data_IF_182107182800
#
_entry.id   IF_182107182800
#
_cell.length_a   1.000
_cell.length_b   1.000
_cell.length_c   1.000
_cell.angle_alpha   90.00
_cell.angle_beta   90.00
_cell.angle_gamma   90.00
#
_symmetry.space_group_name_H-M   'P 1'
#
loop_
_entity.id
_entity.type
_entity.pdbx_description
1 polymer ?
#
# COMPACT_ATOMS: atom_id res chain seq x y z
N UNK A 1 -16.18 1.77 18.52
CA UNK A 1 -14.79 0.90 18.86
C UNK A 1 -13.78 2.51 19.91
N UNK A 2 -13.11 1.78 20.31
CA UNK A 2 -11.81 2.92 21.55
C UNK A 2 -11.35 2.91 20.40
N UNK A 3 -9.88 4.02 20.66
CA UNK A 3 -9.08 4.93 19.64
C UNK A 3 -8.19 3.78 20.35
N UNK A 4 -7.70 2.84 21.48
CA UNK A 4 -6.70 2.33 21.50
C UNK A 4 -6.87 0.69 20.87
N UNK A 5 -8.54 0.74 20.22
CA UNK A 5 -8.18 -0.42 19.40
C UNK A 5 -8.05 -0.08 17.88
N UNK A 6 -8.16 0.74 17.41
CA UNK A 6 -8.04 1.26 16.14
C UNK A 6 -6.09 1.46 16.25
N UNK A 7 -5.29 2.23 17.46
CA UNK A 7 -3.98 2.12 17.37
C UNK A 7 -3.52 0.70 17.39
N UNK A 8 -4.17 -0.75 17.67
CA UNK A 8 -3.43 -1.37 17.89
C UNK A 8 -3.30 -2.18 16.37
N UNK A 9 -3.96 -2.32 15.89
CA UNK A 9 -4.58 -2.44 14.51
C UNK A 9 -3.45 -2.89 13.14
N UNK A 10 -2.36 -1.96 12.97
CA UNK A 10 -1.57 -1.90 12.30
C UNK A 10 -0.36 -2.95 13.23
N UNK A 11 -0.20 -2.65 14.39
CA UNK A 11 0.93 -2.95 14.71
C UNK A 11 0.34 -4.94 15.16
N UNK A 12 -0.72 -5.29 15.26
CA UNK A 12 -0.98 -7.06 15.11
C UNK A 12 -1.35 -7.04 13.77
N UNK A 13 -1.28 -6.34 12.58
CA UNK A 13 -1.45 -6.56 11.37
C UNK A 13 0.23 -6.86 11.43
N UNK A 14 1.29 -6.19 11.58
CA UNK A 14 2.71 -6.06 11.08
C UNK A 14 3.12 -7.28 11.83
N UNK A 15 3.09 -8.20 12.51
CA UNK A 15 3.41 -9.02 13.96
C UNK A 15 2.65 -9.98 12.93
N UNK A 16 1.37 -10.37 12.96
CA UNK A 16 0.59 -11.34 12.15
C UNK A 16 1.03 -11.77 10.74
N UNK A 17 1.11 -10.68 9.65
CA UNK A 17 1.69 -11.16 8.86
C UNK A 17 2.95 -11.02 8.45
N UNK A 18 3.96 -10.77 9.33
CA UNK A 18 5.27 -11.30 9.62
C UNK A 18 5.15 -12.66 9.43
N UNK A 19 4.52 -13.26 10.22
CA UNK A 19 4.55 -14.66 10.32
C UNK A 19 3.86 -15.50 8.99
N UNK A 20 2.27 -15.03 8.33
CA UNK A 20 2.15 -15.30 7.76
C UNK A 20 3.31 -15.54 6.38
N UNK A 21 3.70 -14.24 6.27
CA UNK A 21 4.75 -14.61 5.08
C UNK A 21 6.15 -14.95 5.01
N UNK A 22 6.55 -15.34 6.46
CA UNK A 22 7.49 -16.20 6.79
C UNK A 22 7.71 -17.55 6.76
N UNK A 23 6.02 -18.13 7.15
CA UNK A 23 5.72 -19.48 7.66
C UNK A 23 4.93 -20.15 6.14
N UNK A 24 4.46 -19.17 5.23
CA UNK A 24 4.17 -19.64 4.33
C UNK A 24 5.28 -20.07 2.82
N UNK A 25 6.37 -18.92 3.21
CA UNK A 25 7.53 -19.27 2.21
C UNK A 25 8.41 -20.06 2.70
N UNK A 26 8.66 -20.24 3.90
CA UNK A 26 9.60 -21.81 4.09
C UNK A 26 8.62 -22.92 4.01
N UNK A 27 7.62 -23.02 3.65
CA UNK A 27 6.57 -24.23 3.30
C UNK A 27 6.11 -24.43 2.29
N UNK A 28 5.89 -23.15 1.60
CA UNK A 28 5.04 -23.37 0.26
C UNK A 28 6.00 -22.62 -0.71
N UNK A 29 6.93 -21.87 -0.38
CA UNK A 29 7.71 -21.16 -1.31
C UNK A 29 6.87 -19.89 -1.53
N UNK A 30 8.15 -19.27 -1.81
CA UNK A 30 8.03 -17.75 -2.24
C UNK A 30 6.98 -17.01 -2.80
N UNK A 31 6.37 -17.54 -3.92
CA UNK A 31 5.42 -17.22 -5.04
C UNK A 31 3.99 -17.42 -4.38
N UNK A 32 4.01 -18.74 -3.57
CA UNK A 32 2.83 -19.20 -3.03
C UNK A 32 2.19 -17.80 -1.58
N UNK A 33 3.42 -17.76 -0.97
CA UNK A 33 3.73 -16.87 0.30
C UNK A 33 3.38 -15.28 -0.24
N UNK A 34 3.90 -14.22 -1.01
CA UNK A 34 3.62 -13.26 -1.85
C UNK A 34 2.22 -13.33 -2.00
N UNK A 35 1.16 -14.27 -2.89
CA UNK A 35 0.26 -14.08 -3.53
C UNK A 35 -0.71 -14.15 -2.17
N UNK A 36 -0.96 -15.12 -1.02
CA UNK A 36 -1.42 -15.29 -0.06
C UNK A 36 -1.43 -14.67 0.99
N UNK A 37 -0.15 -13.82 1.01
CA UNK A 37 0.24 -12.89 1.94
C UNK A 37 -0.59 -11.60 1.73
N UNK A 38 -0.24 -11.20 0.35
CA UNK A 38 -1.09 -10.01 -0.01
C UNK A 38 -2.42 -10.03 -0.28
N UNK A 39 -3.28 -11.17 -0.85
CA UNK A 39 -4.94 -11.46 -0.91
C UNK A 39 -4.73 -11.90 0.71
N UNK A 40 -4.34 -12.11 2.23
CA UNK A 40 -5.28 -12.03 3.41
C UNK A 40 -4.55 -10.80 3.62
N UNK A 41 -4.12 -9.67 3.49
CA UNK A 41 -3.60 -8.44 3.71
C UNK A 41 -5.08 -7.61 3.30
N UNK A 42 -5.21 -7.43 1.77
CA UNK A 42 -6.09 -6.67 0.91
C UNK A 42 -7.15 -7.40 1.60
N UNK A 43 -7.63 -8.02 1.45
CA UNK A 43 -9.31 -8.89 2.02
C UNK A 43 -9.47 -8.53 3.00
N UNK A 44 -8.20 -8.97 4.30
CA UNK A 44 -8.44 -9.07 6.24
C UNK A 44 -8.10 -7.53 6.44
N UNK A 45 -7.14 -6.85 6.09
CA UNK A 45 -6.80 -5.96 7.03
C UNK A 45 -7.07 -4.75 6.59
N UNK A 46 -7.36 -4.56 4.97
CA UNK A 46 -7.18 -3.64 4.30
C UNK A 46 -8.83 -3.47 3.79
N UNK A 47 -9.97 -4.29 3.55
CA UNK A 47 -11.18 -3.99 3.39
C UNK A 47 -12.37 -4.60 4.89
N UNK A 48 -11.77 -5.65 5.45
CA UNK A 48 -12.87 -6.07 5.82
C UNK A 48 -12.31 -5.41 7.35
N UNK A 49 -11.67 -5.06 8.17
CA UNK A 49 -11.02 -4.34 9.42
C UNK A 49 -11.82 -2.86 8.92
N UNK A 50 -11.22 -2.34 7.96
CA UNK A 50 -11.46 -0.81 8.19
C UNK A 50 -13.41 -0.31 7.77
N UNK A 51 -13.91 -1.43 7.14
CA UNK A 51 -15.35 -1.69 6.99
C UNK A 51 -15.75 -1.99 8.05
N UNK A 52 -15.69 -2.78 8.86
CA UNK A 52 -16.00 -3.12 10.04
C UNK A 52 -16.01 -2.23 10.98
N UNK A 53 -15.21 -1.28 10.85
CA UNK A 53 -15.08 0.26 12.18
C UNK A 53 -15.47 1.41 11.60
N UNK A 54 -15.54 1.97 9.82
CA UNK A 54 -15.72 2.29 9.28
C UNK A 54 -17.63 2.25 8.66
N UNK A 55 -18.61 2.61 9.36
CA UNK A 55 -19.65 2.20 8.32
C UNK A 55 -19.59 2.44 7.33
N UNK A 56 -20.75 2.01 6.44
CA UNK A 56 -20.60 2.18 5.06
C UNK A 56 -20.70 3.63 4.99
N UNK A 57 -21.04 4.44 5.12
CA UNK A 57 -21.37 6.05 4.66
C UNK A 57 -20.12 6.64 5.07
N UNK A 58 -19.07 6.06 6.73
CA UNK A 58 -18.21 6.71 6.64
C UNK A 58 -17.30 6.64 5.68
N UNK A 59 -16.84 5.24 5.27
CA UNK A 59 -15.73 4.68 3.92
C UNK A 59 -16.15 5.73 2.54
N UNK A 60 -17.52 5.77 2.39
CA UNK A 60 -18.08 7.07 1.41
C UNK A 60 -16.98 8.28 1.47
N UNK A 61 -17.40 8.33 2.64
CA UNK A 61 -17.25 9.96 3.37
C UNK A 61 -15.29 10.17 2.79
N UNK A 62 -14.59 9.19 3.18
CA UNK A 62 -13.17 9.48 2.97
C UNK A 62 -12.69 9.84 1.50
N UNK A 63 -13.30 9.35 0.39
CA UNK A 63 -13.21 9.60 -1.23
C UNK A 63 -14.01 11.22 -1.50
N UNK A 64 -14.56 11.99 -0.30
CA UNK A 64 -15.40 13.14 -0.81
C UNK A 64 -14.35 13.83 -0.43
N UNK A 65 -13.76 14.63 -1.44
CA UNK A 65 -13.24 15.79 -0.95
C UNK A 65 -13.53 16.87 -0.88
N UNK A 66 -13.37 18.02 -0.06
CA UNK A 66 -14.16 19.25 0.00
C UNK A 66 -13.90 20.78 -0.58
N UNK A 67 -12.33 20.42 -0.60
CA UNK A 67 -11.46 21.57 -0.84
C UNK A 67 -11.18 21.26 -2.38
N UNK A 68 -10.55 22.49 -3.08
CA UNK A 68 -9.57 21.75 -4.43
C UNK A 68 -8.31 22.01 -4.47
N UNK A 69 -8.02 20.85 -4.94
CA UNK A 69 -6.13 19.71 -4.63
C UNK A 69 -5.61 21.16 -5.98
N UNK A 70 -6.13 21.45 -7.01
CA UNK A 70 -5.95 21.73 -8.19
C UNK A 70 -5.34 23.51 -7.84
N UNK A 71 -5.15 23.73 -6.95
CA UNK A 71 -4.15 25.38 -7.09
C UNK A 71 -3.41 25.80 -6.34
N UNK A 72 -2.92 26.94 -7.21
CA UNK A 72 -1.50 27.10 -6.78
C UNK A 72 -0.76 27.02 -5.24
N UNK A 73 -2.30 27.33 -4.42
CA UNK A 73 -1.38 26.99 -2.93
C UNK A 73 -0.82 25.89 -2.52
N UNK A 74 -1.90 25.06 -3.24
CA UNK A 74 -1.77 23.43 -2.74
C UNK A 74 -0.52 22.74 -3.99
N UNK A 75 0.50 23.39 -4.52
CA UNK A 75 1.46 23.32 -5.18
C UNK A 75 2.94 21.65 -4.76
N UNK A 76 3.02 22.14 -3.38
CA UNK A 76 3.55 21.47 -2.61
C UNK A 76 2.61 20.00 -2.49
N UNK A 77 1.64 19.56 -2.40
CA UNK A 77 0.94 18.70 -2.20
C UNK A 77 1.04 18.02 -3.19
N UNK A 78 0.33 18.54 -4.81
CA UNK A 78 0.75 18.04 -6.15
C UNK A 78 2.11 17.48 -6.34
N UNK A 79 3.15 18.09 -5.66
CA UNK A 79 4.65 17.38 -5.72
C UNK A 79 4.60 16.47 -5.12
N UNK A 80 3.89 15.94 -3.76
CA UNK A 80 3.79 14.91 -3.34
C UNK A 80 3.18 14.07 -3.65
N UNK A 81 1.82 14.18 -4.22
CA UNK A 81 1.59 12.84 -4.87
C UNK A 81 2.08 12.41 -6.71
N UNK A 82 3.25 13.59 -7.03
CA UNK A 82 3.68 12.80 -8.27
C UNK A 82 4.92 12.71 -7.82
N UNK A 83 5.88 12.48 -7.23
CA UNK A 83 7.00 12.39 -6.55
C UNK A 83 6.96 10.15 -6.57
N UNK A 84 5.72 9.45 -6.27
CA UNK A 84 6.48 8.68 -6.45
C UNK A 84 5.35 7.63 -7.44
N UNK A 85 5.33 8.77 -8.73
CA UNK A 85 4.68 8.07 -9.94
C UNK A 85 6.14 8.49 -10.51
N UNK A 86 6.88 9.67 -10.73
CA UNK A 86 8.15 9.78 -11.17
C UNK A 86 8.75 9.10 -10.80
N UNK A 87 9.44 8.53 -9.41
CA UNK A 87 9.47 7.35 -8.96
C UNK A 87 10.19 6.32 -9.71
N UNK A 88 8.87 5.45 -10.00
CA UNK A 88 8.08 4.34 -10.10
C UNK A 88 8.61 4.32 -11.92
N UNK A 89 8.74 4.86 -12.75
CA UNK A 89 8.64 5.50 -13.83
C UNK A 89 9.81 4.14 -14.48
N UNK A 90 11.20 4.66 -13.56
CA UNK A 90 12.64 3.87 -14.28
C UNK A 90 12.26 2.08 -14.15
N UNK A 91 11.28 1.64 -13.22
CA UNK A 91 10.88 -0.07 -12.62
C UNK A 91 10.21 -0.39 -13.99
N UNK A 92 9.12 0.86 -14.33
CA UNK A 92 8.29 0.25 -15.34
C UNK A 92 9.08 0.30 -16.59
N UNK A 93 10.00 1.26 -16.87
CA UNK A 93 10.95 0.61 -17.93
C UNK A 93 11.79 -0.36 -18.44
N UNK A 94 12.38 -0.55 -16.93
CA UNK A 94 13.15 -1.65 -16.83
C UNK A 94 12.25 -3.13 -17.36
N UNK A 95 10.86 -3.19 -17.04
CA UNK A 95 9.99 -4.24 -16.61
C UNK A 95 9.24 -4.26 -18.36
N UNK A 96 8.39 -3.29 -18.47
CA UNK A 96 8.21 -3.29 -19.89
C UNK A 96 9.18 -3.85 -20.86
N UNK A 97 10.34 -4.09 -20.62
CA UNK A 97 10.80 -4.45 -22.07
C UNK A 97 11.14 -5.67 -21.91
N UNK A 98 10.79 -6.12 -20.77
CA UNK A 98 11.27 -7.82 -20.60
C UNK A 98 10.35 -8.98 -20.23
N UNK A 99 9.15 -8.14 -19.99
CA UNK A 99 8.19 -8.99 -20.03
C UNK A 99 6.92 -8.55 -21.21
N UNK A 100 6.15 -9.89 -22.00
CA UNK A 100 5.39 -9.68 -22.69
C UNK A 100 4.21 -8.55 -21.93
N UNK A 101 3.77 -7.74 -23.14
CA UNK A 101 2.72 -6.69 -22.74
C UNK A 101 1.66 -7.20 -22.13
N UNK A 102 0.60 -8.21 -22.40
CA UNK A 102 -0.49 -8.47 -21.34
C UNK A 102 -0.69 -8.78 -20.16
N UNK A 103 0.68 -9.20 -19.37
CA UNK A 103 0.84 -8.81 -18.00
C UNK A 103 0.48 -7.69 -17.41
N UNK A 104 1.00 -6.64 -18.03
CA UNK A 104 0.29 -5.18 -17.91
C UNK A 104 -1.26 -5.09 -17.55
N UNK A 105 -1.74 -5.59 -18.14
CA UNK A 105 -3.32 -5.59 -18.18
C UNK A 105 -3.63 -6.25 -17.26
N UNK A 106 -2.85 -7.44 -16.78
CA UNK A 106 -3.69 -8.04 -15.75
C UNK A 106 -3.13 -7.54 -14.30
N UNK A 107 -2.02 -6.87 -14.25
CA UNK A 107 -1.67 -6.11 -13.26
C UNK A 107 -1.90 -5.10 -12.76
N UNK A 108 -3.03 -4.82 -13.52
CA UNK A 108 -3.56 -3.07 -13.75
C UNK A 108 -4.39 -3.63 -12.85
N UNK A 109 -5.48 -4.07 -12.78
CA UNK A 109 -6.89 -4.47 -11.77
C UNK A 109 -6.23 -5.01 -10.17
N UNK A 110 -5.06 -5.77 -9.88
CA UNK A 110 -4.60 -6.13 -9.12
C UNK A 110 -3.80 -4.47 -8.19
N UNK A 111 -3.37 -3.62 -8.95
CA UNK A 111 -2.60 -2.87 -8.49
C UNK A 111 -3.26 -1.72 -8.27
N UNK A 112 -4.65 -1.10 -8.60
CA UNK A 112 -5.50 -0.03 -8.27
C UNK A 112 -6.26 -0.77 -7.32
N UNK A 113 -6.75 -1.97 -7.35
CA UNK A 113 -7.26 -2.53 -6.05
C UNK A 113 -6.23 -2.35 -4.67
N UNK A 114 -4.89 -2.93 -4.81
CA UNK A 114 -4.00 -2.65 -3.54
C UNK A 114 -3.91 -1.38 -3.60
N UNK A 115 -3.53 -0.55 -4.20
CA UNK A 115 -3.43 0.61 -3.82
C UNK A 115 -4.50 1.58 -3.10
N UNK A 116 -5.91 1.68 -3.90
CA UNK A 116 -7.17 2.24 -3.38
C UNK A 116 -7.19 1.45 -1.72
N UNK A 117 -7.60 -0.35 -1.23
CA UNK A 117 -7.21 -0.63 -0.58
C UNK A 117 -6.54 -0.37 0.99
N UNK A 118 -4.96 -0.30 0.42
CA UNK A 118 -3.78 0.03 1.23
C UNK A 118 -4.08 1.61 1.96
N UNK A 119 -4.63 2.66 1.02
CA UNK A 119 -5.05 3.60 1.62
C UNK A 119 -6.42 3.79 2.26
N UNK A 120 -7.19 2.95 1.82
CA UNK A 120 -8.51 2.97 3.11
C UNK A 120 -7.73 2.49 4.37
N UNK A 121 -7.08 1.37 4.77
CA UNK A 121 -6.26 1.24 5.57
C UNK A 121 -5.50 2.46 6.34
N UNK A 122 -4.63 2.65 5.89
CA UNK A 122 -3.52 3.13 6.08
C UNK A 122 -3.62 5.01 6.29
N UNK A 123 -4.52 5.27 5.68
CA UNK A 123 -4.89 6.96 5.75
C UNK A 123 -6.52 7.28 5.99
N UNK A 124 -7.12 6.58 5.64
CA UNK A 124 -8.51 6.60 5.42
C UNK A 124 -9.09 6.40 6.55
N UNK A 125 -9.09 5.15 7.55
CA UNK A 125 -8.89 4.94 8.88
C UNK A 125 -8.48 5.80 9.82
N UNK A 126 -7.14 6.35 9.52
CA UNK A 126 -6.39 7.69 10.86
C UNK A 126 -7.21 8.63 10.55
N UNK A 127 -7.74 9.34 9.38
CA UNK A 127 -7.90 10.96 8.94
C UNK A 127 -9.60 10.53 9.51
N UNK A 128 -10.18 9.86 10.11
CA UNK A 128 -11.59 9.93 10.23
C UNK A 128 -11.77 9.62 11.41
N UNK A 129 -10.84 9.14 12.27
CA UNK A 129 -11.25 8.50 13.63
C UNK A 129 -10.49 9.18 14.59
N UNK A 130 -8.89 9.96 14.02
CA UNK A 130 -8.02 10.38 15.12
C UNK A 130 -8.77 11.81 14.85
N UNK A 131 -8.59 12.96 16.01
CA UNK A 131 -8.05 14.06 15.96
C UNK A 131 -6.98 14.67 15.73
N UNK A 132 -5.61 14.39 16.25
CA UNK A 132 -4.48 14.43 16.94
C UNK A 132 -4.11 14.05 15.22
N UNK A 133 -2.52 15.05 14.95
CA UNK A 133 -1.96 15.19 13.72
C UNK A 133 -0.77 14.26 13.88
N UNK A 134 -0.31 14.10 15.36
CA UNK A 134 0.70 13.05 15.30
C UNK A 134 -0.28 11.67 14.43
N UNK A 135 -1.03 11.15 15.59
CA UNK A 135 -2.06 10.11 15.13
C UNK A 135 -2.45 10.05 13.77
N UNK A 136 -2.85 11.02 12.90
CA UNK A 136 -3.75 10.97 11.93
C UNK A 136 -2.21 10.82 10.79
N UNK A 137 -1.24 11.32 11.05
CA UNK A 137 0.23 11.45 9.87
C UNK A 137 1.05 10.43 10.24
N UNK A 138 1.95 11.26 11.31
CA UNK A 138 3.12 10.53 11.95
C UNK A 138 2.76 8.95 12.04
N UNK A 139 1.93 8.55 13.18
CA UNK A 139 1.59 7.27 12.96
C UNK A 139 1.70 6.03 12.34
N UNK A 140 0.34 6.52 11.43
CA UNK A 140 0.47 5.53 10.09
C UNK A 140 1.59 5.51 9.45
N UNK A 141 2.19 6.78 8.93
CA UNK A 141 3.39 6.66 8.10
C UNK A 141 3.77 5.80 8.48
N UNK A 142 4.66 5.76 9.49
CA UNK A 142 5.80 5.07 10.49
C UNK A 142 5.56 3.42 10.46
N UNK A 143 4.19 2.84 10.99
CA UNK A 143 3.29 1.50 10.43
C UNK A 143 3.40 1.07 9.18
N UNK A 144 3.06 1.96 8.38
CA UNK A 144 3.28 1.93 6.69
C UNK A 144 4.15 1.24 6.27
N UNK A 145 5.48 2.16 6.64
CA UNK A 145 7.09 1.95 6.21
C UNK A 145 7.56 0.69 6.97
N UNK A 146 7.33 0.24 8.58
CA UNK A 146 7.71 -0.73 9.26
C UNK A 146 6.82 -2.11 8.50
N UNK A 147 5.14 -1.88 8.03
CA UNK A 147 4.84 -2.84 7.05
C UNK A 147 5.82 -3.19 5.98
N UNK A 148 6.38 -2.71 5.57
CA UNK A 148 7.10 -3.07 4.18
C UNK A 148 8.26 -4.33 4.60
N UNK A 149 8.59 -4.02 5.72
CA UNK A 149 9.44 -5.32 6.31
C UNK A 149 8.58 -6.85 5.85
N UNK A 150 7.45 -7.08 6.25
CA UNK A 150 6.81 -8.13 6.22
C UNK A 150 6.54 -8.81 4.77
N UNK A 151 6.36 -7.94 3.68
CA UNK A 151 6.72 -9.03 2.78
C UNK A 151 7.87 -9.24 1.88
N UNK A 152 9.12 -8.33 2.53
CA UNK A 152 10.16 -8.73 2.04
C UNK A 152 10.90 -10.32 3.30
N UNK A 153 10.01 -10.65 4.00
CA UNK A 153 10.29 -11.87 4.87
C UNK A 153 10.33 -13.36 4.03
N UNK A 154 9.84 -13.04 3.02
CA UNK A 154 9.65 -14.19 2.10
C UNK A 154 10.98 -14.87 1.81
N UNK A 155 11.93 -13.98 1.73
CA UNK A 155 13.37 -14.04 0.80
C UNK A 155 14.59 -14.51 2.30
N UNK A 156 14.35 -15.91 2.35
CA UNK A 156 15.14 -16.16 3.57
C UNK A 156 16.77 -16.10 3.18
N UNK A 157 17.21 -15.73 1.94
CA UNK A 157 18.63 -15.47 1.94
C UNK A 157 18.95 -13.64 2.01
N UNK A 158 18.01 -13.07 1.91
CA UNK A 158 18.00 -11.46 1.54
C UNK A 158 18.35 -11.03 3.36
N UNK A 159 19.66 -10.13 2.98
CA UNK A 159 20.50 -9.04 4.23
C UNK A 159 19.24 -8.73 4.80
N UNK A 160 19.44 -8.66 6.31
CA UNK A 160 18.34 -7.70 7.30
C UNK A 160 18.70 -5.78 6.64
N UNK A 161 19.59 -6.07 6.46
CA UNK A 161 19.85 -4.62 6.39
C UNK A 161 19.52 -4.06 4.67
N UNK A 162 18.85 -4.59 3.68
CA UNK A 162 18.39 -4.41 2.65
C UNK A 162 16.98 -4.52 2.74
N UNK A 163 16.41 -5.21 3.74
CA UNK A 163 14.76 -5.60 4.15
C UNK A 163 14.39 -3.95 4.77
N UNK A 164 15.51 -3.64 5.86
CA UNK A 164 15.77 -2.76 6.93
C UNK A 164 15.10 -1.42 5.86
N UNK A 165 16.51 -1.44 4.93
CA UNK A 165 16.32 -0.01 4.06
C UNK A 165 14.98 0.02 3.05
N UNK A 166 15.01 -1.38 2.48
CA UNK A 166 13.58 -1.04 1.70
C UNK A 166 12.49 -0.47 2.59
N UNK A 167 12.08 -0.85 3.68
CA UNK A 167 11.36 0.03 4.52
C UNK A 167 11.57 1.35 5.20
N UNK A 168 12.95 1.69 5.34
CA UNK A 168 12.95 3.22 5.36
C UNK A 168 12.41 3.74 4.41
N UNK A 169 12.94 3.83 2.96
CA UNK A 169 12.78 4.36 1.37
C UNK A 169 11.16 4.41 1.10
N UNK A 170 10.71 3.50 2.16
CA UNK A 170 8.75 4.06 1.64
C UNK A 170 8.74 4.96 3.15
N UNK A 171 9.03 5.51 3.82
CA UNK A 171 8.81 6.37 4.55
C UNK A 171 8.50 7.34 3.91
N UNK A 172 9.00 8.16 3.44
CA UNK A 172 9.14 9.28 2.72
C UNK A 172 7.45 9.32 2.14
N UNK A 173 7.17 8.34 1.47
CA UNK A 173 6.18 8.16 0.55
C UNK A 173 4.99 7.64 1.62
N UNK A 174 4.94 6.99 2.55
CA UNK A 174 4.05 7.08 4.02
C UNK A 174 3.50 8.68 4.20
N UNK A 175 4.89 9.80 4.63
CA UNK A 175 4.54 10.97 5.22
C UNK A 175 3.69 11.93 3.76
N UNK A 176 4.21 11.40 2.73
CA UNK A 176 3.65 11.93 1.64
C UNK A 176 2.03 12.11 1.36
N UNK A 177 1.70 10.67 1.32
CA UNK A 177 0.34 10.21 1.51
C UNK A 177 -0.43 10.74 2.44
N UNK A 178 0.17 10.78 4.14
CA UNK A 178 -0.42 11.16 5.37
C UNK A 178 -1.05 12.30 5.20
N UNK A 179 0.25 13.40 4.86
CA UNK A 179 0.03 14.50 4.90
C UNK A 179 -0.85 14.94 4.04
N UNK A 180 -1.11 14.56 2.80
CA UNK A 180 -2.32 14.73 1.47
C UNK A 180 -3.64 14.44 2.28
N UNK A 181 -3.52 12.81 2.51
CA UNK A 181 -5.01 12.91 3.35
C UNK A 181 -5.41 13.71 4.36
N UNK A 182 -4.70 14.32 4.91
CA UNK A 182 -5.37 14.82 6.48
C UNK A 182 -4.98 16.17 6.04
N UNK A 183 -4.64 16.40 5.60
CA UNK A 183 -4.96 18.00 4.94
C UNK A 183 -6.32 18.18 4.24
N UNK A 184 -6.61 17.16 3.09
CA UNK A 184 -8.06 17.50 2.59
C UNK A 184 -9.48 16.46 2.63
N UNK A 185 -9.03 15.63 3.92
CA UNK A 185 -9.67 15.04 4.59
C UNK A 185 -10.19 14.32 3.75
N UNK A 186 -9.43 13.39 3.18
CA UNK A 186 -9.62 12.43 1.91
C UNK A 186 -8.35 11.80 0.86
N UNK A 187 -8.77 10.62 0.85
CA UNK A 187 -7.87 9.44 0.41
C UNK A 187 -7.82 9.55 -1.42
N UNK A 188 -8.84 10.38 -1.61
CA UNK A 188 -9.05 10.30 -3.28
C UNK A 188 -8.00 10.12 -4.27
N UNK A 189 -6.81 11.44 -3.59
CA UNK A 189 -5.64 11.61 -5.11
C UNK A 189 -5.25 10.60 -4.31
N UNK A 190 -4.74 10.20 -2.88
CA UNK A 190 -3.86 9.33 -2.61
C UNK A 190 -3.93 8.14 -3.06
N UNK A 191 -4.62 7.68 -3.14
CA UNK A 191 -5.63 6.47 -3.88
C UNK A 191 -5.03 6.31 -5.12
N UNK A 192 -5.01 7.38 -6.18
CA UNK A 192 -4.89 7.80 -7.15
C UNK A 192 -3.51 7.45 -7.63
N UNK A 193 -2.97 8.13 -6.71
CA UNK A 193 -1.28 8.12 -6.74
C UNK A 193 -0.60 7.08 -6.66
N UNK A 194 -1.63 6.21 -5.42
CA UNK A 194 -1.01 4.95 -4.97
C UNK A 194 -0.64 3.90 -6.22
N UNK A 195 -2.00 4.32 -6.66
CA UNK A 195 -2.81 2.82 -7.91
C UNK A 195 -1.46 3.35 -9.07
N UNK A 196 -1.65 4.73 -9.41
CA UNK A 196 -0.84 4.30 -10.87
C UNK A 196 0.91 4.43 -10.24
N UNK A 197 1.58 4.34 -9.45
CA UNK A 197 2.77 4.35 -8.96
C UNK A 197 3.04 3.07 -8.77
N UNK A 198 2.12 2.13 -7.99
CA UNK A 198 2.00 0.55 -8.56
C UNK A 198 1.84 -0.29 -9.33
N UNK A 199 1.08 0.63 -10.58
CA UNK A 199 0.73 -0.43 -11.90
C UNK A 199 2.69 0.29 -12.43
N UNK A 200 2.72 1.11 -12.12
CA UNK A 200 4.41 1.42 -12.86
C UNK A 200 5.27 0.20 -12.44
N UNK A 201 5.26 0.31 -10.68
CA UNK A 201 6.37 -0.12 -10.05
C UNK A 201 6.11 -1.72 -10.08
N UNK A 202 4.88 -2.64 -9.83
CA UNK A 202 4.61 -3.21 -9.10
C UNK A 202 3.83 -4.50 -10.17
N UNK A 203 3.29 -3.18 -11.33
CA UNK A 203 1.74 -4.12 -12.02
C UNK A 203 2.67 -5.47 -12.87
N UNK A 204 3.62 -5.50 -13.58
CA UNK A 204 4.22 -6.69 -14.05
C UNK A 204 4.39 -7.75 -13.06
N UNK A 205 5.80 -7.44 -12.13
CA UNK A 205 6.09 -8.07 -11.53
C UNK A 205 4.99 -9.12 -10.23
N UNK A 206 3.78 -8.68 -9.84
CA UNK A 206 2.48 -8.70 -9.53
C UNK A 206 1.94 -9.91 -10.57
N UNK A 207 1.64 -9.35 -11.55
CA UNK A 207 0.64 -10.56 -13.04
C UNK A 207 2.08 -11.35 -13.26
N UNK A 208 3.29 -11.31 -13.19
CA UNK A 208 3.83 -12.42 -13.70
C UNK A 208 4.03 -13.54 -12.45
N UNK A 209 3.87 -13.19 -10.92
CA UNK A 209 3.61 -14.57 -10.09
C UNK A 209 2.01 -14.57 -10.08
N UNK A 210 1.11 -14.13 -10.44
CA UNK A 210 -0.04 -14.95 -10.38
C UNK A 210 0.02 -15.80 -11.70
N UNK A 211 0.11 -15.53 -12.85
CA UNK A 211 0.51 -16.10 -13.76
C UNK A 211 1.29 -17.43 -13.37
N UNK A 212 2.61 -17.54 -13.40
CA UNK A 212 3.31 -18.49 -12.51
C UNK A 212 2.50 -19.13 -12.24
N UNK A 213 1.26 -19.15 -11.40
CA UNK A 213 0.10 -20.44 -10.78
C UNK A 213 -0.22 -21.08 -11.86
N UNK A 214 -0.73 -20.97 -12.70
CA UNK A 214 -1.38 -21.53 -13.60
C UNK A 214 0.06 -21.97 -14.84
N UNK A 215 1.39 -22.37 -14.63
CA UNK A 215 2.17 -22.68 -15.27
C UNK A 215 2.25 -22.00 -16.37
N UNK A 216 2.43 -20.42 -16.78
CA UNK A 216 2.34 -19.63 -17.37
C UNK A 216 3.89 -19.08 -18.07
N UNK A 217 4.72 -19.87 -18.23
CA UNK A 217 6.44 -19.11 -18.52
C UNK A 217 5.94 -18.00 -19.95
N UNK A 218 6.75 -16.97 -19.45
CA UNK A 218 7.16 -16.27 -20.25
C UNK A 218 8.74 -15.57 -20.60
#
# INVERSE_FOLDING_TARGET
MNNKTILAIPVFLILIMSFIFRYVSVKYGVTVAILLGFLIYQIIWCMVIPLSILQKQALFSIFIQKEKLFTYKNTLYIVLLLLPIVGAIPLFILNISKYPFYLFFIGLPLTIANGISEEILWRGLFIKTQKNFFLKVVYPAILFSIWHICPQLVYIDKPFSEIVLFSAVTLPLGFAYSLVAAEFDSIRYTSLSHAISGILAFGIPLSTSFASLFGINY
#
